data_IF_740456984914
#
_entry.id   IF_740456984914
#
_cell.length_a   1.000
_cell.length_b   1.000
_cell.length_c   1.000
_cell.angle_alpha   90.00
_cell.angle_beta   90.00
_cell.angle_gamma   90.00
#
_symmetry.space_group_name_H-M   'P 1'
#
loop_
_entity.id
_entity.type
_entity.pdbx_description
1 polymer ?
#
# COMPACT_ATOMS: atom_id res chain seq x y z
N UNK A 1 59.27 -49.20 -16.11
CA UNK A 1 58.34 -48.84 -16.53
C UNK A 1 56.77 -48.93 -15.76
N UNK A 2 56.46 -47.87 -15.59
CA UNK A 2 55.27 -47.07 -15.49
C UNK A 2 53.93 -47.87 -15.87
N UNK A 3 53.32 -48.75 -15.40
CA UNK A 3 52.12 -49.20 -15.95
C UNK A 3 51.53 -48.15 -16.70
N UNK A 4 50.22 -48.20 -17.75
CA UNK A 4 49.63 -47.20 -18.50
C UNK A 4 48.06 -46.66 -17.57
N UNK A 5 48.30 -47.33 -16.37
CA UNK A 5 47.38 -46.61 -15.06
C UNK A 5 47.64 -46.02 -14.09
N UNK A 6 49.06 -46.51 -13.86
CA UNK A 6 49.92 -45.67 -13.00
C UNK A 6 50.22 -43.97 -13.52
N UNK A 7 50.71 -44.12 -14.83
CA UNK A 7 50.94 -42.62 -15.46
C UNK A 7 49.46 -41.77 -15.31
N UNK A 8 48.55 -42.42 -15.52
CA UNK A 8 46.97 -41.76 -15.35
C UNK A 8 47.19 -41.14 -13.87
N UNK A 9 47.25 -42.43 -12.95
CA UNK A 9 47.09 -41.72 -11.41
C UNK A 9 48.15 -40.53 -11.19
N UNK A 10 49.35 -40.65 -11.81
CA UNK A 10 50.12 -39.63 -11.67
C UNK A 10 50.03 -38.64 -12.03
N UNK A 11 49.53 -38.25 -12.82
CA UNK A 11 49.19 -37.21 -14.25
C UNK A 11 48.16 -36.83 -13.54
N UNK A 12 46.99 -37.09 -12.95
CA UNK A 12 45.66 -36.67 -12.64
C UNK A 12 46.33 -35.78 -10.90
N UNK A 13 47.31 -36.66 -10.53
CA UNK A 13 47.68 -35.97 -8.78
C UNK A 13 48.57 -34.74 -9.13
N UNK A 14 49.54 -34.80 -9.85
CA UNK A 14 50.05 -33.30 -10.79
C UNK A 14 49.04 -32.18 -10.88
N UNK A 15 48.44 -32.57 -11.49
CA UNK A 15 47.18 -31.52 -12.12
C UNK A 15 45.95 -31.08 -10.91
N UNK A 16 46.01 -31.47 -9.88
CA UNK A 16 45.35 -31.19 -8.65
C UNK A 16 46.64 -30.93 -7.76
N UNK A 17 47.27 -30.49 -7.89
CA UNK A 17 48.82 -30.26 -6.94
C UNK A 17 48.82 -28.63 -7.25
N UNK A 18 48.95 -28.66 -8.95
CA UNK A 18 49.24 -27.46 -9.82
C UNK A 18 47.60 -26.48 -9.37
N UNK A 19 46.84 -26.88 -9.60
CA UNK A 19 45.18 -26.44 -9.22
C UNK A 19 44.76 -26.03 -7.88
N UNK A 20 46.10 -26.50 -7.21
CA UNK A 20 45.91 -25.89 -5.69
C UNK A 20 46.69 -24.89 -5.07
N UNK A 21 48.03 -24.68 -6.13
CA UNK A 21 49.22 -24.18 -6.01
C UNK A 21 49.07 -22.42 -6.82
N UNK A 22 47.90 -22.77 -8.09
CA UNK A 22 47.77 -21.60 -8.47
C UNK A 22 46.88 -21.23 -7.78
N UNK A 23 45.47 -21.44 -7.01
CA UNK A 23 44.47 -20.92 -6.16
C UNK A 23 45.36 -20.59 -5.21
N UNK A 24 46.22 -21.38 -3.97
CA UNK A 24 46.78 -20.27 -3.49
C UNK A 24 47.38 -18.94 -3.97
N UNK A 25 48.37 -19.28 -4.93
CA UNK A 25 48.74 -18.01 -5.53
C UNK A 25 48.26 -16.82 -5.97
N UNK A 26 46.92 -17.09 -6.52
CA UNK A 26 45.80 -16.13 -6.62
C UNK A 26 45.64 -15.54 -5.65
N UNK A 27 45.00 -16.66 -4.76
CA UNK A 27 44.61 -15.70 -3.45
C UNK A 27 45.67 -14.40 -2.66
N UNK A 28 47.25 -15.30 -2.54
CA UNK A 28 48.24 -13.69 -2.09
C UNK A 28 48.07 -12.78 -3.01
N UNK A 29 48.08 -13.27 -4.19
CA UNK A 29 48.02 -11.62 -5.26
C UNK A 29 47.00 -10.69 -4.93
N UNK A 30 45.98 -11.47 -4.69
CA UNK A 30 44.53 -10.43 -4.04
C UNK A 30 44.24 -9.91 -2.71
N UNK A 31 45.85 -11.02 -2.05
CA UNK A 31 45.92 -9.79 -0.21
C UNK A 31 46.91 -9.15 -0.33
N UNK A 32 47.70 -9.08 -1.36
CA UNK A 32 48.95 -8.16 -1.31
C UNK A 32 48.58 -7.25 -2.24
N UNK A 33 47.38 -6.64 -2.64
CA UNK A 33 46.62 -5.80 -3.82
C UNK A 33 47.56 -5.91 -4.80
N UNK A 34 48.69 -6.57 -4.85
CA UNK A 34 48.99 -6.60 -6.87
C UNK A 34 48.15 -7.21 -7.62
N UNK A 35 47.11 -7.57 -7.52
CA UNK A 35 45.77 -7.86 -8.58
C UNK A 35 44.90 -7.39 -7.72
N UNK A 36 43.87 -6.41 -8.53
CA UNK A 36 42.40 -5.58 -7.91
C UNK A 36 41.74 -6.25 -8.70
N UNK A 37 41.22 -7.30 -7.92
CA UNK A 37 39.66 -7.76 -8.36
C UNK A 37 39.07 -6.69 -9.24
N UNK A 38 38.71 -6.44 -10.58
CA UNK A 38 37.76 -5.80 -11.02
C UNK A 38 36.26 -6.50 -10.68
N UNK A 39 35.63 -5.47 -9.49
CA UNK A 39 34.26 -6.02 -9.19
C UNK A 39 33.65 -5.06 -10.33
N UNK A 40 33.07 -5.99 -11.59
CA UNK A 40 32.59 -5.60 -12.24
C UNK A 40 30.89 -4.86 -11.71
N UNK A 41 30.96 -3.73 -11.02
CA UNK A 41 29.30 -2.99 -10.51
C UNK A 41 28.52 -4.58 -10.04
N UNK A 42 29.10 -4.70 -8.64
CA UNK A 42 28.12 -5.51 -8.21
C UNK A 42 26.78 -4.27 -7.65
N UNK A 43 25.57 -4.07 -8.23
CA UNK A 43 24.94 -3.27 -7.55
C UNK A 43 24.25 -3.65 -6.22
N UNK A 44 24.57 -2.46 -4.99
CA UNK A 44 24.43 -2.51 -3.92
C UNK A 44 22.82 -3.72 -3.95
N UNK A 45 23.21 -4.19 -3.02
CA UNK A 45 22.06 -4.99 -2.85
C UNK A 45 21.02 -4.54 -1.59
N UNK A 46 21.14 -3.61 -1.18
CA UNK A 46 20.61 -2.37 -0.19
C UNK A 46 20.09 -1.40 -0.86
N UNK A 47 20.13 -1.15 -2.38
CA UNK A 47 20.25 0.09 -2.90
C UNK A 47 18.74 -0.39 -4.29
N UNK A 48 18.25 -1.65 -4.05
CA UNK A 48 17.16 -1.56 -4.55
C UNK A 48 16.11 -1.33 -3.51
N UNK A 49 15.96 0.63 -4.31
CA UNK A 49 14.68 0.58 -4.34
C UNK A 49 13.43 -0.49 -4.98
N UNK A 50 12.96 -1.02 -3.83
CA UNK A 50 11.79 -2.10 -3.80
C UNK A 50 10.93 -0.79 -4.86
N UNK A 51 11.03 -0.81 -6.40
CA UNK A 51 9.67 0.28 -7.23
C UNK A 51 8.61 -1.47 -6.96
N UNK A 52 7.36 -0.75 -5.99
CA UNK A 52 6.25 -1.60 -5.78
C UNK A 52 6.12 -2.34 -7.30
N UNK A 53 5.88 -3.42 -7.82
CA UNK A 53 5.70 -3.81 -8.54
C UNK A 53 4.12 -3.52 -8.39
N UNK A 54 3.55 -2.54 -9.29
CA UNK A 54 2.70 -1.64 -8.83
C UNK A 54 1.01 -2.76 -8.08
N UNK A 55 0.55 -2.94 -8.03
CA UNK A 55 -0.35 -3.47 -6.72
C UNK A 55 -1.59 -3.47 -7.82
N UNK A 56 -1.66 -4.54 -8.77
CA UNK A 56 -2.76 -4.50 -9.41
C UNK A 56 -3.95 -4.65 -8.71
N UNK A 57 -5.29 -4.06 -9.14
CA UNK A 57 -6.25 -4.22 -8.12
C UNK A 57 -7.26 -2.49 -8.39
N UNK A 58 -7.87 -2.50 -7.62
CA UNK A 58 -9.40 -1.72 -8.10
C UNK A 58 -9.33 -1.00 -6.41
N UNK A 59 -9.30 0.27 -6.09
CA UNK A 59 -10.03 0.76 -5.25
C UNK A 59 -10.62 2.24 -5.85
N UNK A 60 -12.25 2.12 -5.70
CA UNK A 60 -12.88 3.30 -6.08
C UNK A 60 -14.12 3.30 -5.09
N UNK A 61 -13.99 4.72 -4.98
CA UNK A 61 -15.91 5.05 -4.03
C UNK A 61 -16.78 5.01 -5.55
N UNK A 62 -17.73 4.31 -5.32
CA UNK A 62 -18.67 3.86 -6.57
C UNK A 62 -19.98 5.01 -6.21
N UNK A 63 -20.18 5.22 -5.41
CA UNK A 63 -21.91 5.90 -4.60
C UNK A 63 -20.97 6.92 -3.47
N UNK A 64 -21.85 8.18 -2.96
CA UNK A 64 -21.82 8.57 -1.83
C UNK A 64 -22.81 9.76 -1.83
N UNK A 65 -23.83 9.88 -0.82
CA UNK A 65 -24.93 10.46 -0.64
C UNK A 65 -25.03 10.79 0.56
N UNK A 66 -25.23 11.94 0.99
CA UNK A 66 -25.48 13.30 2.14
C UNK A 66 -26.77 12.67 2.60
N UNK A 67 -27.18 12.13 3.57
CA UNK A 67 -29.04 12.34 4.42
C UNK A 67 -28.99 12.72 5.32
N UNK A 68 -30.26 13.10 5.85
CA UNK A 68 -30.95 13.40 7.34
C UNK A 68 -30.40 12.11 7.88
N UNK A 69 -30.79 11.09 7.83
CA UNK A 69 -30.32 9.54 8.50
C UNK A 69 -30.23 8.81 8.00
N UNK A 70 -29.54 7.40 8.78
CA UNK A 70 -29.14 6.31 8.14
C UNK A 70 -30.08 4.66 8.77
N UNK A 71 -30.71 3.98 8.24
CA UNK A 71 -31.09 3.07 8.68
C UNK A 71 -30.24 2.42 9.26
N UNK A 72 -30.80 0.27 9.68
CA UNK A 72 -30.17 -0.39 10.42
C UNK A 72 -29.46 -0.95 9.21
N UNK A 73 -29.94 -1.24 7.62
CA UNK A 73 -29.39 -1.68 6.66
C UNK A 73 -28.47 -0.83 5.88
N UNK A 74 -27.71 0.57 6.58
CA UNK A 74 -27.05 0.90 6.26
C UNK A 74 -27.53 1.84 4.67
N UNK A 75 -28.63 2.30 4.54
CA UNK A 75 -29.41 2.77 3.75
C UNK A 75 -29.37 4.24 4.02
N UNK A 76 -29.65 5.35 2.69
CA UNK A 76 -29.19 6.54 3.22
C UNK A 76 -31.11 7.16 3.19
N UNK A 77 -31.34 7.51 4.00
CA UNK A 77 -33.04 8.27 4.64
C UNK A 77 -33.07 9.69 4.62
N UNK A 78 -34.03 10.04 3.53
CA UNK A 78 -33.77 11.81 3.05
C UNK A 78 -32.52 12.23 2.36
N UNK A 79 -32.16 11.52 1.44
CA UNK A 79 -30.69 12.53 0.55
C UNK A 79 -31.19 13.83 0.27
N UNK A 80 -30.17 14.43 0.87
CA UNK A 80 -30.25 15.78 1.31
C UNK A 80 -28.87 16.63 1.39
N UNK A 81 -28.85 17.88 0.64
CA UNK A 81 -26.81 18.58 0.91
C UNK A 81 -27.21 19.84 1.43
N UNK A 82 -28.78 20.21 2.22
CA UNK A 82 -29.29 21.12 2.95
C UNK A 82 -29.45 20.66 4.61
N UNK A 83 -28.74 21.13 5.35
CA UNK A 83 -28.81 20.89 6.83
C UNK A 83 -29.31 21.96 7.56
N UNK A 84 -29.81 21.80 8.91
CA UNK A 84 -29.88 22.52 9.56
C UNK A 84 -28.83 22.59 11.04
N UNK A 85 -28.55 23.79 11.23
CA UNK A 85 -27.14 24.13 12.58
C UNK A 85 -27.52 22.79 13.65
N UNK A 86 -26.79 22.27 13.65
CA UNK A 86 -26.84 21.24 15.08
C UNK A 86 -27.88 19.72 14.86
N UNK A 87 -27.85 19.87 13.43
CA UNK A 87 -28.57 18.78 12.92
C UNK A 87 -27.28 17.69 12.85
N UNK A 88 -27.59 16.25 13.13
CA UNK A 88 -26.68 15.46 12.42
C UNK A 88 -26.55 15.11 10.62
N UNK A 89 -25.51 15.45 10.13
CA UNK A 89 -25.15 15.49 9.02
C UNK A 89 -24.62 13.81 8.78
N UNK A 90 -25.50 13.45 8.01
CA UNK A 90 -25.12 11.63 7.90
C UNK A 90 -24.74 11.88 6.43
N UNK A 91 -23.82 10.74 5.97
CA UNK A 91 -23.22 10.62 4.84
C UNK A 91 -22.95 8.81 4.80
N UNK A 92 -23.24 8.15 3.70
CA UNK A 92 -23.27 7.10 3.41
C UNK A 92 -21.81 7.03 1.85
N UNK A 93 -21.10 5.94 1.87
CA UNK A 93 -20.59 5.74 0.67
C UNK A 93 -20.13 4.56 0.06
N UNK A 94 -20.00 4.12 -0.70
CA UNK A 94 -19.60 2.74 -1.48
C UNK A 94 -18.15 2.37 -1.80
N UNK A 95 -17.59 1.75 -1.24
CA UNK A 95 -16.18 1.55 -1.73
C UNK A 95 -15.93 0.11 -2.52
N UNK A 96 -15.46 -0.16 -3.98
CA UNK A 96 -15.53 -0.69 -4.59
C UNK A 96 -13.77 -0.79 -4.56
N UNK A 97 -13.40 -2.33 -3.69
CA UNK A 97 -12.20 -2.61 -3.83
C UNK A 97 -11.77 -4.16 -4.12
N UNK A 98 -10.54 -4.47 -4.83
CA UNK A 98 -9.78 -5.51 -5.20
C UNK A 98 -9.36 -6.12 -3.83
N UNK A 99 -9.48 -7.32 -3.54
CA UNK A 99 -8.51 -8.64 -2.01
C UNK A 99 -7.37 -8.69 -2.37
N UNK A 100 -6.43 -8.54 -2.26
CA UNK A 100 -5.19 -8.97 -1.85
C UNK A 100 -4.83 -10.34 -0.77
N UNK A 101 -4.51 -11.34 -1.31
CA UNK A 101 -4.41 -12.32 -0.87
C UNK A 101 -6.29 -12.77 0.38
N UNK A 102 -7.20 -12.98 -0.13
CA UNK A 102 -8.57 -13.03 0.46
C UNK A 102 -8.98 -11.91 1.62
N UNK A 103 -8.27 -11.30 1.55
CA UNK A 103 -8.23 -10.06 2.59
C UNK A 103 -8.30 -8.62 2.26
N UNK A 104 -9.40 -7.73 2.78
CA UNK A 104 -9.13 -6.49 2.21
C UNK A 104 -9.10 -6.05 3.70
N UNK A 105 -8.60 -4.59 3.61
CA UNK A 105 -8.03 -3.23 4.58
C UNK A 105 -8.43 -2.12 3.83
N UNK A 106 -9.72 -1.44 4.75
CA UNK A 106 -10.01 -0.15 4.39
C UNK A 106 -9.64 1.17 5.34
N UNK A 107 -9.21 1.87 5.41
CA UNK A 107 -9.10 3.17 5.84
C UNK A 107 -9.36 4.22 5.90
N UNK A 108 -10.23 4.60 6.44
CA UNK A 108 -11.28 5.67 6.04
C UNK A 108 -10.90 7.08 7.07
N UNK A 109 -10.33 8.55 6.09
CA UNK A 109 -10.26 9.17 6.83
C UNK A 109 -11.00 10.46 5.95
N UNK A 110 -11.72 11.16 6.79
CA UNK A 110 -12.33 12.75 6.19
C UNK A 110 -11.91 13.86 6.72
N UNK A 111 -11.84 14.83 6.36
CA UNK A 111 -12.13 16.46 6.63
C UNK A 111 -13.21 16.99 5.93
N UNK A 112 -13.48 18.17 7.16
CA UNK A 112 -14.81 18.98 6.82
C UNK A 112 -13.67 20.49 6.18
N UNK A 113 -13.92 21.54 5.53
CA UNK A 113 -13.66 22.59 5.32
C UNK A 113 -14.48 23.89 5.39
N UNK A 114 -14.76 24.36 5.48
CA UNK A 114 -15.51 25.87 5.70
C UNK A 114 -15.34 26.24 3.80
N UNK A 115 -16.18 27.60 3.60
CA UNK A 115 -15.84 28.01 2.30
C UNK A 115 -14.55 28.50 1.76
N UNK A 116 -14.23 29.10 3.37
CA UNK A 116 -12.59 29.94 2.68
C UNK A 116 -11.45 28.49 3.12
N UNK A 117 -11.92 27.32 2.43
CA UNK A 117 -10.85 26.28 2.42
C UNK A 117 -10.22 25.96 3.72
N UNK A 118 -10.64 26.38 4.95
CA UNK A 118 -9.93 26.16 6.02
C UNK A 118 -10.29 24.83 6.87
N UNK A 119 -9.80 23.82 7.13
CA UNK A 119 -10.16 22.41 7.74
C UNK A 119 -10.80 23.17 9.30
N UNK A 120 -12.25 22.74 9.47
CA UNK A 120 -13.08 22.81 10.88
C UNK A 120 -13.12 21.46 11.21
N UNK A 121 -13.16 20.36 10.92
CA UNK A 121 -13.13 19.15 11.56
C UNK A 121 -11.95 18.05 10.17
N UNK A 122 -10.77 17.62 11.11
CA UNK A 122 -10.28 16.53 10.66
C UNK A 122 -10.02 14.98 11.31
N UNK A 123 -11.34 14.21 10.87
CA UNK A 123 -11.20 13.24 11.41
C UNK A 123 -9.96 12.14 10.32
N UNK A 124 -8.76 12.48 11.13
CA UNK A 124 -7.65 11.61 10.78
C UNK A 124 -7.31 10.12 11.72
N UNK A 125 -7.83 8.98 10.90
CA UNK A 125 -8.15 7.54 11.92
C UNK A 125 -6.82 7.06 11.25
N UNK A 126 -5.69 7.52 11.48
CA UNK A 126 -4.46 6.41 11.42
C UNK A 126 -4.59 5.39 12.41
N UNK A 127 -5.60 5.39 13.21
CA UNK A 127 -5.79 4.52 13.93
C UNK A 127 -7.34 3.78 14.35
N UNK A 128 -8.21 4.66 13.95
CA UNK A 128 -10.24 4.18 14.78
C UNK A 128 -11.09 3.64 13.40
N UNK A 129 -10.22 3.30 12.53
CA UNK A 129 -11.55 2.73 11.59
C UNK A 129 -10.69 1.52 10.41
N UNK A 130 -10.72 0.68 10.82
CA UNK A 130 -10.12 -0.63 10.47
C UNK A 130 -11.60 -1.36 9.97
N UNK A 131 -11.58 -1.29 8.48
CA UNK A 131 -12.29 -2.31 7.97
C UNK A 131 -11.97 -3.61 7.77
N UNK A 132 -11.68 -4.96 8.53
CA UNK A 132 -11.07 -5.98 7.76
C UNK A 132 -11.82 -6.91 7.80
N UNK A 133 -11.96 -7.77 6.32
CA UNK A 133 -12.94 -8.46 5.57
C UNK A 133 -11.91 -9.65 5.08
N UNK A 134 -12.12 -11.38 4.89
CA UNK A 134 -11.47 -12.22 4.50
C UNK A 134 -12.72 -12.31 3.71
N UNK A 135 -12.20 -12.98 2.35
CA UNK A 135 -13.32 -13.28 1.29
C UNK A 135 -12.68 -14.08 0.34
N UNK A 136 -13.12 -14.89 -0.55
CA UNK A 136 -12.78 -15.57 -1.69
C UNK A 136 -12.72 -14.73 -2.60
N UNK A 137 -13.95 -13.73 -2.80
CA UNK A 137 -14.27 -12.78 -4.20
C UNK A 137 -13.02 -12.26 -3.86
N UNK A 138 -13.07 -12.05 -5.49
CA UNK A 138 -11.94 -10.79 -6.19
C UNK A 138 -12.16 -9.34 -5.87
N UNK A 139 -13.26 -8.95 -5.96
CA UNK A 139 -13.36 -7.57 -5.45
C UNK A 139 -14.45 -7.80 -4.55
N UNK A 140 -15.03 -6.52 -3.60
CA UNK A 140 -15.86 -6.59 -2.76
C UNK A 140 -16.86 -4.91 -3.14
N UNK A 141 -17.90 -4.79 -2.23
CA UNK A 141 -18.37 -3.32 -2.12
C UNK A 141 -18.75 -3.46 -0.87
N UNK A 142 -18.04 -2.70 0.06
CA UNK A 142 -18.18 -2.24 1.36
C UNK A 142 -18.88 -0.66 1.22
N UNK A 143 -20.13 -0.83 1.98
CA UNK A 143 -20.83 0.25 2.49
C UNK A 143 -20.10 0.56 3.60
N UNK A 144 -20.20 1.84 3.74
CA UNK A 144 -20.05 2.93 5.33
C UNK A 144 -20.79 4.10 4.89
N UNK A 145 -21.30 4.62 6.34
CA UNK A 145 -22.02 5.38 6.99
C UNK A 145 -21.28 6.03 7.91
N UNK A 146 -21.56 7.10 8.22
CA UNK A 146 -21.23 7.75 9.13
C UNK A 146 -21.77 9.51 9.44
N UNK A 147 -21.77 10.05 10.52
CA UNK A 147 -21.78 11.55 10.59
C UNK A 147 -21.30 12.25 11.73
N UNK A 148 -21.40 13.58 11.45
CA UNK A 148 -20.61 14.92 12.24
C UNK A 148 -21.75 15.63 12.55
N UNK A 149 -21.66 16.60 13.08
CA UNK A 149 -22.34 17.66 13.85
C UNK A 149 -21.65 19.30 13.24
N UNK A 150 -22.19 19.78 12.81
CA UNK A 150 -21.98 21.23 12.51
C UNK A 150 -23.05 22.41 13.09
N UNK A 151 -22.21 23.18 13.99
CA UNK A 151 -22.93 24.58 14.49
C UNK A 151 -22.78 25.98 14.31
N UNK A 152 -22.24 26.41 13.33
CA UNK A 152 -22.32 27.20 12.66
C UNK A 152 -23.18 27.38 11.06
N UNK A 153 -23.80 28.11 10.61
CA UNK A 153 -24.12 28.29 9.09
C UNK A 153 -22.90 28.23 8.04
N UNK A 154 -23.41 27.83 7.06
CA UNK A 154 -22.59 28.35 5.68
C UNK A 154 -22.68 26.99 4.82
N UNK A 155 -21.66 27.60 3.75
CA UNK A 155 -21.35 26.55 3.35
C UNK A 155 -20.08 25.69 3.17
N UNK A 156 -20.14 24.23 3.35
CA UNK A 156 -18.80 23.37 3.54
C UNK A 156 -18.59 22.41 2.54
N UNK A 157 -17.59 21.60 2.30
CA UNK A 157 -17.11 20.88 1.80
C UNK A 157 -16.54 19.88 2.86
N UNK A 158 -16.88 18.51 2.05
CA UNK A 158 -16.48 16.88 2.67
C UNK A 158 -15.60 16.09 1.70
N UNK A 159 -14.14 16.31 2.40
CA UNK A 159 -13.13 15.94 1.82
C UNK A 159 -13.00 14.28 2.46
N UNK A 160 -13.56 13.03 1.32
CA UNK A 160 -13.35 11.76 1.72
C UNK A 160 -12.01 11.21 1.28
N UNK A 161 -11.31 10.36 2.17
CA UNK A 161 -9.97 9.56 1.80
C UNK A 161 -10.03 8.39 1.91
N UNK A 162 -9.72 7.39 1.28
CA UNK A 162 -10.54 6.04 1.42
C UNK A 162 -9.05 5.45 0.58
N UNK A 163 -7.93 4.91 2.08
CA UNK A 163 -6.83 3.55 1.56
C UNK A 163 -7.32 2.50 1.09
N UNK A 164 -6.09 1.15 0.80
CA UNK A 164 -6.36 0.28 0.86
C UNK A 164 -4.46 -0.36 0.80
N UNK A 165 -4.25 -0.45 2.27
CA UNK A 165 -2.80 -0.31 2.40
C UNK A 165 -2.44 -1.65 2.02
N UNK A 166 -3.37 -2.72 1.67
CA UNK A 166 -2.49 -3.79 0.96
C UNK A 166 -2.68 -4.36 -0.78
N UNK A 167 -3.25 -3.25 -0.78
CA UNK A 167 -3.28 -2.58 -2.68
C UNK A 167 -1.92 -1.27 -2.62
N UNK A 168 -2.11 -0.82 -1.49
CA UNK A 168 -0.96 0.40 -1.79
C UNK A 168 -1.90 1.73 -3.07
N UNK A 169 -3.34 1.87 -2.57
CA UNK A 169 -4.19 2.63 -3.30
C UNK A 169 -4.70 3.50 -2.38
N UNK A 170 -4.91 4.88 -2.76
CA UNK A 170 -5.60 6.13 -2.65
C UNK A 170 -6.99 6.39 -3.13
N UNK A 171 -7.76 6.61 -2.59
CA UNK A 171 -8.76 7.58 -3.42
C UNK A 171 -9.75 8.33 -2.32
N UNK A 172 -10.02 9.78 -3.23
CA UNK A 172 -10.48 11.04 -2.42
C UNK A 172 -11.95 11.14 -3.23
N UNK A 173 -12.87 11.81 -2.60
CA UNK A 173 -14.13 12.16 -3.20
C UNK A 173 -14.08 14.02 -2.41
N UNK A 174 -14.99 14.66 -3.03
CA UNK A 174 -15.02 15.61 -2.71
C UNK A 174 -16.65 16.49 -3.06
N UNK A 175 -17.11 16.35 -1.67
CA UNK A 175 -18.57 16.58 -1.76
C UNK A 175 -18.98 17.83 -1.48
N UNK A 176 -20.01 19.08 -1.35
CA UNK A 176 -20.81 19.96 -1.01
C UNK A 176 -21.63 19.87 -0.05
N UNK A 177 -21.86 20.64 0.81
CA UNK A 177 -22.97 20.66 1.70
C UNK A 177 -23.62 22.31 2.38
N UNK A 178 -24.65 22.68 2.47
CA UNK A 178 -25.17 23.52 3.46
C UNK A 178 -25.50 23.39 4.69
N UNK A 179 -25.92 24.62 5.51
CA UNK A 179 -26.09 24.22 6.57
C UNK A 179 -26.83 25.55 6.75
N UNK A 180 -27.87 26.01 7.54
CA UNK A 180 -28.92 26.72 7.39
C UNK A 180 -29.19 27.13 9.08
#
# INVERSE_FOLDING_TARGET
>A
MLDKEGKIAVQLLTFLVVAVLSSAIMLTLVQTGVLSVRADNQPSLLDAEFIPVGRQGTLAIRSFDFCRSVDEKLNCVGKTEDFNINQEVHFRFVVETTTSYGQIQLVENYRIKDANGNIILNANTEDDFYFDLQTDQKQELVTIAEYFLISNPGDYTLELIIKNPYLGKETTLTERFDVE
#
